data_IF_543160861658
#
_entry.id   IF_543160861658
#
_cell.length_a   1.000
_cell.length_b   1.000
_cell.length_c   1.000
_cell.angle_alpha   90.00
_cell.angle_beta   90.00
_cell.angle_gamma   90.00
#
_symmetry.space_group_name_H-M   'P 1'
#
loop_
_entity.id
_entity.type
_entity.pdbx_description
1 polymer ?
#
# COMPACT_ATOMS: atom_id res chain seq x y z
N UNK A 1 -2.62 1.96 11.26
CA UNK A 1 -2.69 0.97 11.04
C UNK A 1 -1.35 1.22 9.78
N UNK A 2 -1.20 0.38 9.53
CA UNK A 2 0.71 -0.06 9.37
C UNK A 2 1.42 -0.50 8.34
N UNK A 3 1.92 0.39 8.09
CA UNK A 3 2.60 0.46 6.22
C UNK A 3 4.23 -0.25 7.32
N UNK A 4 4.84 -1.19 6.88
CA UNK A 4 5.75 -1.83 7.34
C UNK A 4 6.92 -2.13 6.16
N UNK A 5 8.08 -0.72 5.82
CA UNK A 5 8.85 -0.92 5.17
C UNK A 5 10.18 -1.89 6.05
N UNK A 6 9.95 -2.80 5.59
CA UNK A 6 11.58 -3.85 5.90
C UNK A 6 12.63 -3.45 4.78
N UNK A 7 13.43 -2.69 4.72
CA UNK A 7 14.60 -2.99 3.98
C UNK A 7 15.44 -3.92 4.63
N UNK A 8 16.48 -4.98 3.84
CA UNK A 8 17.40 -5.29 4.17
C UNK A 8 18.48 -5.26 3.22
N UNK A 9 19.79 -4.69 3.70
CA UNK A 9 21.06 -4.27 2.11
C UNK A 9 21.84 -4.52 2.76
N UNK A 10 21.93 -5.68 2.82
CA UNK A 10 23.71 -6.25 3.16
C UNK A 10 24.50 -6.65 2.35
N UNK A 11 25.23 -5.32 2.97
CA UNK A 11 27.09 -5.53 2.83
C UNK A 11 27.11 -4.77 3.75
N UNK A 12 27.80 -5.36 4.62
CA UNK A 12 29.08 -5.52 6.35
C UNK A 12 27.93 -5.14 7.33
N UNK A 13 27.06 -6.39 6.80
CA UNK A 13 25.68 -6.30 8.09
C UNK A 13 25.57 -5.54 9.03
N UNK A 14 25.03 -4.35 8.02
CA UNK A 14 23.86 -3.29 8.34
C UNK A 14 22.91 -3.59 7.85
N UNK A 15 21.68 -3.45 8.67
CA UNK A 15 20.25 -3.11 7.78
C UNK A 15 19.70 -2.29 8.16
N UNK A 16 18.31 -1.76 7.36
CA UNK A 16 17.33 -0.70 8.24
C UNK A 16 15.90 -1.47 8.01
N UNK A 17 15.02 -0.84 9.09
CA UNK A 17 14.18 -1.37 8.92
C UNK A 17 12.93 0.02 9.14
N UNK A 18 12.13 0.13 8.17
CA UNK A 18 10.99 1.37 8.04
C UNK A 18 9.64 1.19 8.41
N UNK A 19 9.09 1.32 9.17
CA UNK A 19 7.72 1.52 9.40
C UNK A 19 6.94 2.49 9.69
N UNK A 20 5.83 2.69 8.72
CA UNK A 20 5.64 3.82 8.54
C UNK A 20 4.01 3.46 8.84
N UNK A 21 2.60 4.17 10.03
CA UNK A 21 1.72 3.79 9.96
C UNK A 21 0.69 4.69 10.08
N UNK A 22 -0.07 4.87 8.49
CA UNK A 22 -1.08 5.77 8.51
C UNK A 22 -2.16 5.30 8.08
N UNK A 23 -3.34 6.29 7.79
CA UNK A 23 -4.65 6.06 7.60
C UNK A 23 -5.09 7.42 6.42
N UNK A 24 -5.55 6.81 5.23
CA UNK A 24 -5.85 7.59 4.04
C UNK A 24 -6.21 8.86 4.61
N UNK A 25 -6.27 10.11 4.31
CA UNK A 25 -7.34 11.47 4.74
C UNK A 25 -7.74 12.07 3.22
N UNK A 26 -8.77 12.90 3.19
CA UNK A 26 -9.06 13.45 2.19
C UNK A 26 -9.71 12.62 0.97
N UNK A 27 -9.83 11.11 1.36
CA UNK A 27 -10.51 10.06 0.45
C UNK A 27 -11.69 10.69 -0.64
N UNK A 28 -11.52 10.51 -1.69
CA UNK A 28 -12.48 10.88 -2.68
C UNK A 28 -12.39 10.23 -3.76
N UNK A 29 -13.45 9.84 -4.98
CA UNK A 29 -13.33 9.06 -5.96
C UNK A 29 -14.47 8.23 -5.57
N UNK A 30 -14.88 7.44 -6.92
CA UNK A 30 -15.67 5.91 -6.80
C UNK A 30 -14.93 4.96 -7.09
N UNK A 31 -15.13 3.82 -6.33
CA UNK A 31 -14.78 2.10 -6.90
C UNK A 31 -16.28 1.69 -7.33
N UNK A 32 -15.83 1.36 -8.45
CA UNK A 32 -17.59 -0.18 -9.23
C UNK A 32 -16.20 -1.21 -9.26
N UNK A 33 -16.94 -2.22 -8.56
CA UNK A 33 -16.66 -3.56 -8.97
C UNK A 33 -17.72 -4.43 -9.72
N UNK A 34 -17.28 -4.97 -11.02
CA UNK A 34 -18.36 -5.74 -11.96
C UNK A 34 -17.48 -7.30 -11.47
N UNK A 35 -18.49 -8.01 -12.85
CA UNK A 35 -17.98 -9.67 -12.35
C UNK A 35 -16.35 -10.01 -12.36
N UNK A 36 -15.61 -9.03 -13.38
CA UNK A 36 -14.28 -9.48 -13.09
C UNK A 36 -13.49 -8.23 -13.75
N UNK A 37 -13.44 -7.12 -13.12
CA UNK A 37 -12.88 -5.80 -13.19
C UNK A 37 -13.48 -5.01 -12.03
N UNK A 38 -12.24 -4.51 -11.42
CA UNK A 38 -12.30 -3.02 -10.74
C UNK A 38 -11.92 -1.58 -11.68
N UNK A 39 -12.93 -0.73 -10.90
CA UNK A 39 -12.95 0.36 -12.05
C UNK A 39 -12.67 1.82 -10.82
N UNK A 40 -11.92 2.33 -11.11
CA UNK A 40 -11.38 3.35 -10.18
C UNK A 40 -11.96 4.65 -11.29
N UNK A 41 -12.21 5.51 -10.58
CA UNK A 41 -12.44 6.80 -11.38
C UNK A 41 -12.43 8.43 -9.99
N UNK A 42 -11.52 8.64 -10.31
CA UNK A 42 -10.43 9.95 -9.75
C UNK A 42 -10.63 9.82 -8.25
N UNK A 43 -9.84 8.64 -7.71
CA UNK A 43 -9.12 8.21 -6.70
C UNK A 43 -7.87 9.36 -6.35
N UNK A 44 -8.43 9.83 -5.11
CA UNK A 44 -7.44 10.91 -4.33
C UNK A 44 -7.23 10.49 -2.57
N UNK A 45 -5.99 10.77 -2.18
CA UNK A 45 -6.11 10.79 -1.03
C UNK A 45 -4.74 11.51 -0.60
N UNK A 46 -4.93 11.98 0.63
CA UNK A 46 -3.46 12.45 1.21
C UNK A 46 -2.76 11.36 2.61
N UNK A 47 -1.87 11.28 2.79
CA UNK A 47 -1.15 10.43 4.04
C UNK A 47 0.05 11.82 4.49
N UNK A 48 -0.81 11.60 6.06
CA UNK A 48 0.08 12.29 6.56
C UNK A 48 0.73 11.46 8.07
N UNK A 49 2.07 11.10 8.00
CA UNK A 49 2.43 10.25 9.49
C UNK A 49 3.48 10.33 9.45
N UNK A 50 3.85 9.81 10.21
CA UNK A 50 5.58 9.66 10.46
C UNK A 50 6.09 8.68 10.53
N UNK A 51 7.36 8.38 9.86
CA UNK A 51 7.79 7.41 9.94
C UNK A 51 8.79 7.01 10.52
N UNK A 52 9.31 5.34 10.92
CA UNK A 52 10.47 5.43 12.09
C UNK A 52 11.47 4.65 11.19
N UNK A 53 12.43 4.70 11.35
CA UNK A 53 13.50 4.07 10.81
C UNK A 53 14.45 3.81 11.79
N UNK A 54 14.46 2.02 11.35
CA UNK A 54 15.38 1.32 12.73
C UNK A 54 17.10 1.03 11.75
N UNK A 55 17.65 1.47 12.55
CA UNK A 55 19.23 0.92 11.92
C UNK A 55 19.98 -0.08 13.04
N UNK A 56 20.48 -1.30 12.46
CA UNK A 56 20.80 -2.59 12.66
C UNK A 56 22.63 -2.90 12.18
N UNK A 57 23.09 -3.09 12.64
CA UNK A 57 24.58 -3.24 12.40
C UNK A 57 24.99 -4.54 13.13
N UNK A 58 24.93 -5.87 12.53
CA UNK A 58 25.09 -7.49 13.25
C UNK A 58 24.20 -7.54 13.97
N UNK A 59 22.94 -7.40 13.45
CA UNK A 59 21.16 -7.67 14.14
C UNK A 59 21.04 -6.96 15.38
N UNK A 60 21.74 -6.23 15.90
CA UNK A 60 21.64 -5.32 16.86
C UNK A 60 21.45 -3.91 16.56
N UNK A 61 20.17 -3.33 17.34
CA UNK A 61 19.61 -2.02 17.11
C UNK A 61 20.70 -1.15 17.57
N UNK A 62 21.14 0.08 16.69
CA UNK A 62 22.30 0.66 16.51
C UNK A 62 21.54 1.83 16.64
N UNK A 63 20.60 2.38 15.88
CA UNK A 63 19.85 3.57 16.28
C UNK A 63 18.48 3.91 15.87
N UNK A 64 17.81 4.87 15.99
CA UNK A 64 16.79 4.89 15.11
C UNK A 64 16.33 6.44 14.84
N UNK A 65 15.55 6.71 13.95
CA UNK A 65 15.16 8.54 13.06
C UNK A 65 13.60 8.09 13.11
N UNK A 66 13.58 8.90 13.29
CA UNK A 66 11.70 9.67 13.27
C UNK A 66 11.84 10.59 11.92
N UNK A 67 10.88 10.72 11.19
CA UNK A 67 10.71 11.86 10.06
C UNK A 67 9.48 11.77 9.49
N UNK A 68 8.76 12.75 9.37
CA UNK A 68 7.26 12.55 8.29
C UNK A 68 7.06 12.54 7.45
N UNK A 69 6.11 12.15 6.59
CA UNK A 69 5.65 11.22 5.61
C UNK A 69 4.36 11.93 5.49
N UNK A 70 4.82 12.94 4.52
CA UNK A 70 3.39 13.07 3.56
C UNK A 70 3.55 13.19 2.40
N UNK A 71 2.11 12.59 1.38
CA UNK A 71 1.94 11.96 0.25
C UNK A 71 0.71 12.71 0.15
N UNK A 72 0.50 12.95 -1.35
CA UNK A 72 -0.86 12.95 -2.07
C UNK A 72 -0.75 12.52 -3.01
N UNK A 73 -1.86 11.29 -3.14
CA UNK A 73 -2.15 10.74 -4.38
C UNK A 73 -2.88 11.79 -5.44
N UNK A 74 -2.54 11.82 -6.29
CA UNK A 74 -3.40 13.31 -7.21
C UNK A 74 -4.36 12.14 -7.84
N UNK A 75 -5.66 12.90 -8.19
CA UNK A 75 -7.13 12.48 -8.57
C UNK A 75 -6.78 10.94 -9.93
N UNK A 76 -6.70 9.84 -9.55
CA UNK A 76 -6.36 9.00 -10.45
C UNK A 76 -7.41 8.31 -10.69
N UNK A 77 -7.46 8.10 -12.16
CA UNK A 77 -8.21 6.90 -12.46
C UNK A 77 -7.73 5.56 -13.74
N UNK A 78 -8.40 4.09 -13.05
CA UNK A 78 -7.51 3.39 -13.37
C UNK A 78 -8.53 2.20 -13.65
N UNK A 79 -8.72 1.17 -14.14
CA UNK A 79 -9.29 -0.35 -14.42
C UNK A 79 -8.45 -1.42 -14.22
N UNK A 80 -8.52 -2.38 -13.71
CA UNK A 80 -7.78 -3.47 -13.35
C UNK A 80 -8.94 -5.16 -13.35
N UNK A 81 -8.34 -5.95 -14.18
CA UNK A 81 -9.23 -6.76 -14.54
C UNK A 81 -8.94 -7.49 -12.98
N UNK A 82 -9.60 -8.60 -12.64
CA UNK A 82 -9.55 -9.58 -11.34
C UNK A 82 -10.03 -11.02 -11.01
N UNK A 83 -9.54 -11.38 -10.62
CA UNK A 83 -10.16 -13.13 -9.65
C UNK A 83 -10.55 -13.09 -8.52
N UNK A 84 -11.91 -13.20 -8.72
CA UNK A 84 -12.25 -13.17 -7.48
C UNK A 84 -11.79 -14.58 -6.49
N UNK A 85 -10.93 -14.89 -5.58
CA UNK A 85 -10.14 -15.94 -4.80
C UNK A 85 -11.40 -16.25 -3.89
N UNK A 86 -11.89 -15.56 -2.70
CA UNK A 86 -12.81 -15.77 -1.92
C UNK A 86 -13.96 -14.72 -2.11
N UNK A 87 -15.25 -14.68 -1.03
CA UNK A 87 -15.68 -13.33 -0.26
C UNK A 87 -15.44 -11.89 -0.14
N UNK A 88 -14.28 -11.79 0.06
CA UNK A 88 -13.40 -10.79 0.75
C UNK A 88 -11.85 -10.78 0.17
N UNK A 89 -11.76 -11.09 -0.88
CA UNK A 89 -10.58 -11.86 -1.17
C UNK A 89 -10.66 -11.25 -3.12
N UNK A 90 -9.32 -10.66 -4.07
CA UNK A 90 -9.59 -10.13 -4.95
C UNK A 90 -7.97 -10.67 -5.77
N UNK A 91 -7.39 -11.09 -6.78
CA UNK A 91 -6.60 -11.28 -7.08
C UNK A 91 -6.49 -10.76 -8.82
N UNK A 92 -5.92 -9.79 -8.74
CA UNK A 92 -5.21 -8.72 -9.81
C UNK A 92 -3.87 -9.67 -10.55
N UNK A 93 -4.37 -10.57 -11.80
CA UNK A 93 -2.91 -11.53 -12.44
C UNK A 93 -2.21 -10.42 -12.53
N UNK A 94 -2.49 -9.29 -13.56
CA UNK A 94 -1.43 -7.91 -14.63
C UNK A 94 -1.41 -7.00 -13.37
N UNK A 95 -1.17 -6.74 -12.13
CA UNK A 95 -1.19 -5.65 -11.46
C UNK A 95 -2.68 -5.01 -10.51
N UNK A 96 -2.50 -4.39 -9.46
CA UNK A 96 -4.32 -3.82 -8.97
C UNK A 96 -3.71 -2.26 -8.90
N UNK A 97 -4.93 -1.52 -8.69
CA UNK A 97 -5.21 -0.37 -8.90
C UNK A 97 -4.26 0.26 -7.73
N UNK A 98 -4.01 -0.02 -6.57
CA UNK A 98 -3.87 0.16 -5.94
C UNK A 98 -2.63 0.78 -5.39
N UNK A 99 -1.76 0.70 -6.14
CA UNK A 99 0.08 0.70 -5.85
C UNK A 99 0.26 1.98 -6.33
N UNK A 100 -0.15 2.89 -5.47
CA UNK A 100 0.67 3.90 -5.67
C UNK A 100 2.35 4.43 -5.35
N UNK A 101 2.99 3.38 -5.11
CA UNK A 101 4.54 3.32 -5.21
C UNK A 101 5.05 2.92 -6.37
N UNK A 102 4.33 2.43 -7.36
CA UNK A 102 4.68 2.25 -8.58
C UNK A 102 3.70 1.31 -9.47
N UNK A 103 2.89 1.75 -10.85
CA UNK A 103 2.24 -0.34 -11.03
C UNK A 103 3.37 -1.40 -11.56
N UNK A 104 2.98 -2.32 -10.13
CA UNK A 104 3.42 -3.40 -10.69
C UNK A 104 2.51 -4.02 -11.52
N UNK A 105 3.65 -4.39 -12.67
CA UNK A 105 2.89 -6.11 -13.80
C UNK A 105 3.06 -6.84 -13.03
N UNK A 106 3.38 -7.23 -11.83
CA UNK A 106 3.55 -8.36 -11.34
C UNK A 106 1.86 -8.69 -10.54
N UNK A 107 1.29 -9.97 -10.40
CA UNK A 107 0.53 -10.40 -10.14
C UNK A 107 0.08 -9.60 -8.35
N UNK A 108 -1.26 -9.37 -8.07
CA UNK A 108 -1.38 -8.28 -6.65
C UNK A 108 -2.38 -8.99 -6.06
N UNK A 109 -2.55 -8.93 -4.55
CA UNK A 109 -3.63 -9.83 -3.73
C UNK A 109 -4.39 -8.56 -3.33
N UNK A 110 -5.59 -8.13 -2.97
CA UNK A 110 -5.89 -7.16 -2.29
C UNK A 110 -7.46 -8.17 -1.42
N UNK A 111 -6.86 -7.19 -0.59
CA UNK A 111 -8.50 -8.10 0.43
C UNK A 111 -9.41 -6.85 0.77
N UNK A 112 -11.12 -6.75 0.47
CA UNK A 112 -11.42 -6.13 1.03
C UNK A 112 -12.41 -5.55 1.90
N UNK A 113 -13.16 -5.25 2.57
CA UNK A 113 -14.52 -5.10 3.73
C UNK A 113 -15.15 -3.96 3.25
N UNK A 114 -16.99 -4.33 3.30
CA UNK A 114 -17.91 -3.47 3.14
C UNK A 114 -18.58 -3.60 4.52
N UNK A 115 -18.46 -2.49 5.35
CA UNK A 115 -19.06 -2.40 6.31
C UNK A 115 -20.14 -1.05 6.53
N UNK A 116 -21.35 -1.11 6.14
CA UNK A 116 -22.15 -0.07 5.67
C UNK A 116 -21.57 0.30 4.82
N UNK A 117 -21.70 1.44 4.58
CA UNK A 117 -21.01 2.59 3.66
C UNK A 117 -19.64 2.78 3.23
N UNK A 118 -18.91 1.76 4.06
CA UNK A 118 -17.46 2.10 4.16
C UNK A 118 -17.19 1.08 3.66
N UNK A 119 -16.17 1.11 2.31
CA UNK A 119 -15.15 0.39 1.75
C UNK A 119 -14.21 0.50 2.15
N UNK A 120 -13.28 -1.18 2.87
CA UNK A 120 -11.81 -0.69 2.98
C UNK A 120 -10.85 -1.63 2.31
N UNK A 121 -9.88 -1.38 1.40
CA UNK A 121 -9.17 -2.19 0.43
C UNK A 121 -7.91 -2.58 1.32
N UNK A 122 -7.33 -3.62 1.21
CA UNK A 122 -6.17 -3.70 1.92
C UNK A 122 -5.11 -4.33 0.68
N UNK A 123 -3.98 -4.12 0.20
CA UNK A 123 -3.38 -4.88 -0.36
C UNK A 123 -1.64 -4.56 0.17
N UNK A 124 -1.17 -5.74 -0.25
CA UNK A 124 0.53 -5.98 0.25
C UNK A 124 1.33 -4.92 -0.83
N UNK A 125 2.08 -4.50 -1.13
CA UNK A 125 2.94 -3.99 -2.22
C UNK A 125 4.50 -4.19 -1.44
N UNK A 126 4.64 -4.54 -3.07
CA UNK A 126 6.40 -4.63 -2.36
C UNK A 126 6.95 -4.37 -3.66
N UNK A 127 7.70 -3.71 -3.36
CA UNK A 127 8.52 -2.69 -4.55
C UNK A 127 9.96 -3.06 -4.15
N UNK A 128 10.90 -2.81 -5.14
CA UNK A 128 12.34 -3.33 -5.11
C UNK A 128 13.12 -1.95 -6.01
N UNK A 129 13.35 -1.17 -5.09
CA UNK A 129 14.43 0.06 -5.51
C UNK A 129 16.25 0.20 -5.59
N UNK A 130 16.60 -0.13 -6.23
CA UNK A 130 18.04 -0.09 -5.66
C UNK A 130 18.39 -1.39 -5.36
N UNK A 131 17.78 -2.58 -5.68
CA UNK A 131 18.23 -3.83 -4.59
C UNK A 131 17.92 -3.63 -3.21
N UNK A 132 16.93 -2.50 -2.91
CA UNK A 132 16.17 -2.58 -1.91
C UNK A 132 14.65 -3.07 -2.33
N UNK A 133 14.11 -4.39 -0.84
CA UNK A 133 12.50 -4.19 -1.51
C UNK A 133 12.08 -4.17 0.02
N UNK A 134 10.76 -3.23 -0.77
CA UNK A 134 9.62 -2.38 0.42
C UNK A 134 8.73 -3.21 0.68
N UNK A 135 8.20 -3.79 1.41
CA UNK A 135 6.93 -4.76 1.50
C UNK A 135 6.20 -3.25 2.39
N UNK A 136 5.18 -3.40 1.86
CA UNK A 136 3.96 -1.88 2.23
C UNK A 136 2.51 -2.43 2.78
N UNK A 137 1.81 -2.50 3.95
CA UNK A 137 0.50 -2.96 4.14
C UNK A 137 -0.35 -1.78 3.30
N UNK A 138 -0.90 -0.98 2.04
CA UNK A 138 -1.40 0.07 1.96
C UNK A 138 -2.84 -0.43 2.29
N UNK A 139 -3.89 0.17 3.03
CA UNK A 139 -5.16 0.50 3.13
C UNK A 139 -6.05 1.34 2.78
N UNK A 140 -6.75 1.48 1.85
CA UNK A 140 -7.92 2.95 1.62
C UNK A 140 -9.02 2.38 1.97
N UNK A 141 -9.60 3.93 2.74
CA UNK A 141 -10.83 3.89 3.16
C UNK A 141 -11.75 4.95 2.47
N UNK A 142 -12.78 4.16 1.51
CA UNK A 142 -13.50 5.11 0.95
C UNK A 142 -15.41 4.92 1.41
N UNK A 143 -16.23 6.17 1.44
CA UNK A 143 -17.15 6.43 1.86
C UNK A 143 -17.90 6.35 0.61
N UNK A 144 -19.14 5.68 0.92
CA UNK A 144 -20.18 5.34 -0.39
C UNK A 144 -20.66 6.78 -0.22
N UNK A 145 -20.51 7.75 -1.48
CA UNK A 145 -21.10 8.89 -1.86
C UNK A 145 -22.96 8.91 -1.62
#
# INVERSE_FOLDING_TARGET
MSVQSRTTTDTLGISSLSIANYTTKSSAGTVNFTSDSMIVSGLTYTVDTTFMTYFYIAGSLYDSISSPLTATLPPTSASAKYQMINSDSLYFPNGGILSSLAPSSTGQGIRYTLKGDSLTLSAVVAQTTGGTTINANETIYLKRQ
#
